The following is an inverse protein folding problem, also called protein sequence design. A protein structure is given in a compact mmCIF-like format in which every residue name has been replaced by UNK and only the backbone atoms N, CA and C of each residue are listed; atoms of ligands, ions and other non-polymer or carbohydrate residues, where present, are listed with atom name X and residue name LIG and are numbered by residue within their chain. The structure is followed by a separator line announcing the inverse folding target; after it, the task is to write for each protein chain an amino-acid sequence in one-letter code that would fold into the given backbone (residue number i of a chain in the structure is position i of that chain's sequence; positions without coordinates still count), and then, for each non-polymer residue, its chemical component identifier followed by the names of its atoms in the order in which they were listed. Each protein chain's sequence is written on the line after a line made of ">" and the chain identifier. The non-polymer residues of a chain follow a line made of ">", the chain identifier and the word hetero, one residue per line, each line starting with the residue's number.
data_IF_239783808552
#
_entry.id   IF_239783808552
#
_cell.length_a   1.000
_cell.length_b   1.000
_cell.length_c   1.000
_cell.angle_alpha   90.00
_cell.angle_beta   90.00
_cell.angle_gamma   90.00
#
_symmetry.space_group_name_H-M   'P 1'
#
loop_
_entity.id
_entity.type
_entity.pdbx_description
1 polymer ?
#
# COMPACT_ATOMS: atom_id res chain seq x y z
N UNK A 1 -0.08 -10.17 -11.16
CA UNK A 1 -0.65 -9.47 -12.01
C UNK A 1 0.32 -8.48 -11.75
N UNK A 2 0.79 -7.61 -12.76
CA UNK A 2 1.55 -6.02 -12.83
C UNK A 2 0.63 -5.38 -12.88
N UNK A 3 0.90 -3.74 -12.08
CA UNK A 3 0.23 -2.47 -12.11
C UNK A 3 -0.40 -2.26 -13.85
N UNK A 4 -0.98 -1.54 -14.02
CA UNK A 4 -1.75 -1.05 -15.22
C UNK A 4 -1.90 0.78 -14.50
N UNK A 5 -2.12 1.18 -15.70
CA UNK A 5 -2.90 2.97 -15.88
C UNK A 5 -4.09 2.76 -14.43
N UNK A 6 -4.21 3.79 -13.64
CA UNK A 6 -5.10 4.30 -12.55
C UNK A 6 -4.90 2.97 -11.25
N UNK A 7 -4.17 2.12 -11.22
CA UNK A 7 -4.00 1.74 -10.22
C UNK A 7 -3.26 1.98 -9.04
N UNK A 8 -3.58 1.45 -7.80
CA UNK A 8 -3.38 2.23 -6.40
C UNK A 8 -2.17 1.02 -5.91
N UNK A 9 -0.93 2.05 -5.80
CA UNK A 9 -0.05 1.16 -5.29
C UNK A 9 0.80 1.79 -3.77
N UNK A 10 1.18 1.08 -2.71
CA UNK A 10 1.70 1.31 -1.73
C UNK A 10 3.22 1.41 -1.81
N UNK A 11 4.06 2.70 -1.07
CA UNK A 11 5.34 2.53 -0.99
C UNK A 11 5.49 1.81 -0.12
N UNK A 12 6.68 0.75 0.01
CA UNK A 12 7.32 -0.04 0.87
C UNK A 12 8.79 0.24 1.72
N UNK A 13 9.37 1.44 1.18
CA UNK A 13 10.61 1.64 1.37
C UNK A 13 11.19 3.29 1.20
N UNK A 14 11.84 4.13 2.09
CA UNK A 14 12.07 5.43 1.92
C UNK A 14 12.84 5.49 0.99
N UNK A 15 12.14 6.54 0.24
CA UNK A 15 13.63 6.77 -0.99
C UNK A 15 13.58 8.70 -0.81
N UNK A 16 14.29 9.53 0.13
CA UNK A 16 14.27 11.03 0.06
C UNK A 16 15.08 11.78 -1.42
N UNK A 17 15.65 11.22 -2.07
CA UNK A 17 15.95 11.10 -3.12
C UNK A 17 14.63 11.44 -4.49
N UNK A 18 13.41 10.46 -3.87
CA UNK A 18 12.39 11.04 -4.70
C UNK A 18 11.05 11.48 -4.21
N UNK A 19 11.60 11.90 -3.12
CA UNK A 19 10.18 11.78 -1.83
C UNK A 19 9.46 10.84 -1.48
N UNK A 20 10.00 10.00 -1.93
CA UNK A 20 9.06 8.31 -1.71
C UNK A 20 9.04 7.93 -0.01
N UNK A 21 8.08 7.92 0.62
CA UNK A 21 7.87 7.71 1.97
C UNK A 21 7.29 6.05 2.08
N UNK A 22 8.05 5.30 3.17
CA UNK A 22 6.94 4.10 3.39
C UNK A 22 5.77 4.08 4.09
N UNK A 23 4.81 3.51 3.57
CA UNK A 23 3.59 3.42 3.94
C UNK A 23 2.48 4.14 3.08
N UNK A 24 2.92 5.41 2.01
CA UNK A 24 2.74 6.23 1.67
C UNK A 24 1.67 5.73 0.01
N UNK A 25 0.78 5.78 -0.03
CA UNK A 25 -0.09 5.57 -0.98
C UNK A 25 -0.32 6.64 -2.15
N UNK A 26 0.19 5.84 -3.90
CA UNK A 26 0.37 6.50 -4.70
C UNK A 26 -0.19 6.03 -5.82
N UNK A 27 -0.85 6.72 -7.19
CA UNK A 27 -1.70 6.22 -8.14
C UNK A 27 -0.68 6.43 -9.24
N UNK A 28 -1.26 4.86 -9.66
CA UNK A 28 0.30 4.63 -11.49
C UNK A 28 -1.33 5.70 -12.01
N UNK A 29 -0.16 6.73 -12.78
CA UNK A 29 -0.61 7.34 -13.63
C UNK A 29 -0.39 7.17 -15.25
N UNK A 30 0.56 6.05 -15.03
CA UNK A 30 0.98 5.65 -16.56
C UNK A 30 2.14 4.14 -16.35
N UNK A 31 2.09 3.42 -16.97
CA UNK A 31 2.74 2.37 -17.03
C UNK A 31 3.95 2.21 -18.41
N UNK A 32 4.95 2.87 -18.35
CA UNK A 32 5.68 3.24 -18.90
C UNK A 32 6.68 1.80 -19.68
N UNK A 33 6.29 0.59 -19.27
CA UNK A 33 7.36 -0.80 -19.29
C UNK A 33 7.20 -1.85 -18.20
N UNK A 34 7.05 -2.55 -18.90
CA UNK A 34 6.71 -4.26 -17.54
C UNK A 34 7.55 -5.17 -18.60
N UNK A 35 7.96 -6.27 -17.49
CA UNK A 35 8.60 -7.01 -18.05
C UNK A 35 8.60 -8.41 -16.70
N UNK A 36 8.94 -9.32 -16.61
CA UNK A 36 8.86 -10.39 -15.64
C UNK A 36 9.41 -10.12 -14.57
N UNK A 37 10.43 -8.78 -14.52
CA UNK A 37 11.53 -8.67 -13.17
C UNK A 37 11.44 -7.52 -13.15
N UNK A 38 10.85 -6.39 -13.65
CA UNK A 38 11.05 -4.96 -13.95
C UNK A 38 9.75 -4.10 -14.08
N UNK A 39 9.17 -3.21 -12.81
CA UNK A 39 7.49 -2.07 -13.67
C UNK A 39 8.01 -0.58 -13.85
N UNK A 40 8.52 -0.25 -14.99
CA UNK A 40 8.56 0.98 -15.38
C UNK A 40 7.44 2.07 -14.94
N UNK A 41 6.94 2.78 -14.13
CA UNK A 41 5.75 3.73 -13.79
C UNK A 41 6.12 5.45 -13.58
N UNK A 42 5.01 5.96 -13.94
CA UNK A 42 5.09 7.11 -13.48
C UNK A 42 3.79 7.37 -12.16
N UNK A 43 4.13 7.92 -10.97
CA UNK A 43 3.20 7.62 -10.05
C UNK A 43 2.99 9.05 -9.45
N UNK A 44 2.01 9.42 -9.05
CA UNK A 44 1.39 10.39 -8.63
C UNK A 44 1.02 10.89 -6.78
N UNK A 45 1.61 11.51 -5.79
CA UNK A 45 0.68 11.05 -4.31
C UNK A 45 -0.70 11.38 -3.95
N UNK A 46 -1.46 10.36 -3.38
CA UNK A 46 -2.84 10.23 -3.38
C UNK A 46 -3.13 11.58 -3.19
N UNK A 47 -2.39 12.44 -1.93
CA UNK A 47 -3.06 13.55 -1.03
C UNK A 47 -2.25 14.78 -2.28
N UNK A 48 -2.03 14.72 -3.81
CA UNK A 48 -1.71 15.78 -4.83
C UNK A 48 0.23 16.45 -4.47
N UNK A 49 0.35 16.55 -5.75
CA UNK A 49 1.66 16.60 -5.92
C UNK A 49 2.30 16.28 -7.53
N UNK A 50 3.70 16.43 -7.54
CA UNK A 50 4.56 15.97 -8.61
C UNK A 50 4.46 14.73 -9.10
N UNK A 51 4.03 14.61 -10.24
CA UNK A 51 4.38 12.75 -11.22
C UNK A 51 6.13 12.56 -10.60
N UNK A 52 6.61 11.15 -10.00
CA UNK A 52 7.40 10.25 -9.77
C UNK A 52 7.80 9.23 -11.12
N UNK A 53 8.85 9.35 -11.68
CA UNK A 53 8.97 7.99 -12.29
C UNK A 53 9.58 7.31 -11.66
N UNK A 54 9.12 6.02 -11.56
CA UNK A 54 9.83 4.88 -10.68
C UNK A 54 10.44 3.30 -11.39
N UNK A 55 10.78 2.99 -10.53
CA UNK A 55 11.31 1.32 -11.57
C UNK A 55 11.23 0.33 -10.51
N UNK A 56 10.07 -0.07 -10.55
CA UNK A 56 9.87 -1.17 -9.36
C UNK A 56 9.49 -2.91 -9.95
N UNK A 57 10.50 -3.56 -8.69
CA UNK A 57 10.72 -5.16 -9.10
C UNK A 57 9.32 -5.30 -9.13
N UNK A 58 8.75 -6.38 -10.25
CA UNK A 58 7.66 -7.01 -10.58
C UNK A 58 7.37 -7.82 -9.23
N UNK A 59 8.09 -8.58 -8.69
CA UNK A 59 8.02 -9.61 -7.78
C UNK A 59 7.28 -9.08 -6.36
N UNK A 60 7.33 -7.61 -6.21
CA UNK A 60 6.52 -7.52 -5.17
C UNK A 60 4.91 -7.33 -4.73
N UNK A 61 4.33 -6.73 -6.41
CA UNK A 61 3.36 -7.23 -6.81
C UNK A 61 2.38 -8.32 -6.78
N UNK A 62 3.39 -9.03 -6.28
CA UNK A 62 2.66 -10.87 -6.23
C UNK A 62 2.78 -11.08 -5.00
N UNK A 63 1.16 -11.44 -4.37
CA UNK A 63 0.79 -11.87 -2.88
C UNK A 63 1.84 -12.89 -2.32
N UNK A 64 2.32 -13.74 -2.94
CA UNK A 64 2.95 -14.47 -2.00
C UNK A 64 4.56 -14.33 -2.30
N UNK A 65 4.98 -13.35 -3.18
CA UNK A 65 6.68 -13.03 -2.46
C UNK A 65 6.91 -12.58 -1.41
N UNK A 66 7.08 -13.34 -0.87
CA UNK A 66 8.23 -13.45 0.29
C UNK A 66 9.22 -12.36 0.13
N UNK A 67 9.69 -11.58 1.47
CA UNK A 67 11.10 -10.97 1.16
C UNK A 67 12.07 -11.31 0.60
N UNK A 68 12.66 -10.81 -0.24
CA UNK A 68 14.18 -10.42 -0.75
C UNK A 68 14.96 -9.26 -0.18
N UNK A 69 15.23 -9.50 0.65
CA UNK A 69 15.96 -8.31 1.45
C UNK A 69 17.29 -8.31 0.57
N UNK A 70 17.75 -8.78 -0.50
CA UNK A 70 19.13 -8.70 -1.24
C UNK A 70 18.99 -7.26 -2.28
N UNK A 71 17.29 -7.26 -2.60
CA UNK A 71 17.28 -6.31 -3.62
C UNK A 71 17.47 -4.97 -3.14
N UNK A 72 18.33 -3.84 -3.45
CA UNK A 72 18.27 -2.84 -2.88
C UNK A 72 17.67 -1.40 -3.77
N UNK A 73 16.74 -1.91 -4.32
CA UNK A 73 15.99 -0.51 -4.72
C UNK A 73 15.09 -0.05 -3.78
N UNK A 74 15.57 1.19 -3.25
CA UNK A 74 14.58 2.21 -2.72
C UNK A 74 13.23 2.66 -3.41
N UNK A 75 12.73 1.56 -4.10
CA UNK A 75 11.97 2.15 -5.54
C UNK A 75 11.12 0.29 -5.10
N UNK A 76 10.50 0.11 -3.87
CA UNK A 76 9.58 -1.29 -3.92
C UNK A 76 7.63 -1.09 -3.51
N UNK A 77 6.95 -1.38 -4.49
CA UNK A 77 5.69 -1.33 -4.09
C UNK A 77 4.97 -2.48 -4.07
N UNK A 78 3.99 -2.58 -3.53
CA UNK A 78 2.74 -3.48 -3.74
C UNK A 78 1.48 -2.57 -4.16
N UNK A 79 0.09 -3.53 -4.76
CA UNK A 79 -1.18 -3.16 -4.81
C UNK A 79 -1.20 -2.04 -3.04
N UNK A 80 -2.02 -1.03 -3.34
CA UNK A 80 -2.58 -0.24 -2.16
C UNK A 80 -3.83 -0.29 -1.65
N UNK A 81 -4.87 -1.74 -2.24
CA UNK A 81 -6.01 -2.05 -1.98
C UNK A 81 -6.36 -2.74 -0.60
N UNK A 82 -5.49 -2.99 -0.34
CA UNK A 82 -5.51 -3.85 1.09
C UNK A 82 -4.30 -3.97 2.04
N UNK A 83 -4.68 -3.79 3.29
CA UNK A 83 -3.05 -3.71 3.85
C UNK A 83 -3.92 -3.74 5.27
N UNK A 84 -2.62 -4.49 6.20
CA UNK A 84 -2.95 -4.77 7.92
C UNK A 84 -3.55 -3.44 8.36
N UNK A 85 -4.08 -4.19 9.33
CA UNK A 85 -4.20 -2.95 10.49
C UNK A 85 -2.97 -2.01 10.75
N UNK A 86 -1.99 -2.87 11.18
CA UNK A 86 -0.50 -2.71 11.72
C UNK A 86 0.10 -1.58 10.43
N UNK A 87 0.19 -1.95 9.57
CA UNK A 87 0.48 -1.35 7.79
C UNK A 87 0.33 0.27 8.23
N UNK A 88 -1.54 0.31 8.43
CA UNK A 88 -2.31 1.42 8.40
C UNK A 88 -2.00 2.29 9.42
N UNK A 89 -0.97 2.17 10.81
CA UNK A 89 -0.64 3.35 11.57
C UNK A 89 -0.13 4.55 11.06
N UNK A 90 -0.66 5.60 11.36
CA UNK A 90 -0.94 6.89 11.23
C UNK A 90 -1.40 6.99 9.60
N UNK A 91 -2.09 6.53 9.14
CA UNK A 91 -2.87 7.28 8.15
C UNK A 91 -4.40 7.40 8.70
N UNK A 92 -5.20 7.61 7.80
CA UNK A 92 -6.51 8.45 7.39
C UNK A 92 -7.14 8.69 6.25
N UNK A 93 -8.10 7.86 5.95
CA UNK A 93 -8.85 7.64 5.07
C UNK A 93 -10.43 7.83 5.06
N UNK A 94 -11.34 8.37 3.82
CA UNK A 94 -13.01 9.26 3.86
C UNK A 94 -13.10 7.70 4.05
N UNK A 95 -13.30 6.87 3.51
CA UNK A 95 -13.93 5.34 3.36
C UNK A 95 -13.11 4.29 3.79
N UNK A 96 -13.32 3.74 4.63
CA UNK A 96 -12.60 2.19 5.41
C UNK A 96 -13.70 1.48 5.37
N UNK A 97 -13.13 0.26 4.61
CA UNK A 97 -13.67 -1.49 5.12
C UNK A 97 -13.24 -2.22 5.71
N UNK A 98 -13.30 -2.64 6.69
CA UNK A 98 -12.45 -2.98 8.11
C UNK A 98 -13.14 -4.72 7.74
N UNK A 99 -12.37 -5.54 7.35
CA UNK A 99 -12.53 -7.40 7.87
C UNK A 99 -11.89 -7.68 8.91
N UNK A 100 -13.14 -7.67 10.07
CA UNK A 100 -13.02 -8.33 11.38
C UNK A 100 -12.46 -9.32 11.93
N UNK A 101 -11.52 -10.16 11.23
CA UNK A 101 -10.52 -11.17 11.94
C UNK A 101 -10.36 -11.41 13.60
N UNK A 102 -10.68 -9.87 13.96
CA UNK A 102 -9.93 -9.83 15.65
C UNK A 102 -10.66 -10.82 16.41
N UNK A 103 -11.64 -11.89 16.48
CA UNK A 103 -12.11 -12.91 17.16
C UNK A 103 -10.63 -13.66 17.51
N UNK A 104 -9.86 -13.90 16.46
CA UNK A 104 -9.18 -14.98 16.99
C UNK A 104 -7.96 -14.54 18.20
N UNK A 105 -8.13 -13.15 18.39
CA UNK A 105 -6.74 -12.28 19.43
C UNK A 105 -7.60 -12.05 20.74
N UNK A 106 -9.09 -12.55 21.00
CA UNK A 106 -9.83 -12.77 22.47
C UNK A 106 -9.65 -10.75 22.83
N UNK A 107 -8.93 -10.54 23.81
CA UNK A 107 -9.17 -9.58 24.52
C UNK A 107 -8.59 -7.97 23.65
N UNK A 108 -7.12 -8.76 23.25
CA UNK A 108 -6.76 -7.96 22.43
C UNK A 108 -7.45 -6.95 21.10
N UNK A 109 -8.84 -8.19 20.61
CA UNK A 109 -9.54 -7.80 19.86
C UNK A 109 -9.96 -6.43 19.71
N UNK A 110 -10.83 -5.62 20.99
CA UNK A 110 -11.26 -4.29 20.67
C UNK A 110 -10.18 -3.78 20.25
N UNK A 111 -8.74 -3.08 20.72
CA UNK A 111 -7.85 -2.26 20.73
C UNK A 111 -7.35 -2.98 19.10
N UNK A 112 -7.90 -3.90 18.48
CA UNK A 112 -7.22 -4.11 17.12
C UNK A 112 -8.66 -3.50 16.33
N UNK A 113 -9.46 -3.29 16.68
CA UNK A 113 -10.86 -3.19 16.31
C UNK A 113 -10.85 -1.24 15.99
N UNK A 114 -10.16 -0.98 17.14
CA UNK A 114 -10.40 0.21 17.72
C UNK A 114 -9.53 0.76 16.49
N UNK A 115 -8.33 0.23 16.46
CA UNK A 115 -6.94 1.11 15.80
C UNK A 115 -7.28 0.98 14.50
N UNK A 116 -8.55 -0.20 13.59
CA UNK A 116 -8.67 -0.40 12.58
C UNK A 116 -9.97 0.69 11.69
N UNK A 117 -10.90 1.51 12.83
CA UNK A 117 -11.95 2.09 12.87
C UNK A 117 -11.51 3.91 12.73
N UNK A 118 -10.45 3.87 13.57
CA UNK A 118 -9.93 4.99 13.85
C UNK A 118 -9.26 5.60 12.57
N UNK A 119 -9.31 4.96 11.71
CA UNK A 119 -8.31 4.72 10.32
C UNK A 119 -9.37 5.70 9.22
N UNK A 120 -11.11 5.84 9.75
CA UNK A 120 -11.99 6.25 8.81
C UNK A 120 -12.03 7.66 8.87
N UNK A 121 -12.18 8.69 8.75
CA UNK A 121 -12.48 10.18 8.58
C UNK A 121 -13.48 10.18 8.92
N UNK A 122 -14.51 9.33 7.98
CA UNK A 122 -16.03 9.64 7.48
C UNK A 122 -16.97 8.62 8.15
N UNK A 123 -16.57 7.28 6.70
CA UNK A 123 -17.23 6.39 6.75
C UNK A 123 -16.38 5.04 7.16
N UNK A 124 -17.02 4.45 8.05
CA UNK A 124 -16.60 2.58 8.42
C UNK A 124 -17.17 1.60 7.82
N UNK A 125 -16.76 0.73 7.16
CA UNK A 125 -17.77 0.09 6.90
C UNK A 125 -17.02 -1.76 7.74
N UNK A 126 -17.69 -2.36 8.76
CA UNK A 126 -16.87 -3.41 8.83
C UNK A 126 -17.62 -4.58 8.86
N UNK A 127 -17.17 -5.69 8.32
CA UNK A 127 -17.31 -6.80 7.79
C UNK A 127 -16.49 -7.58 8.88
N UNK A 128 -17.78 -8.73 9.38
CA UNK A 128 -17.15 -9.97 10.64
C UNK A 128 -17.34 -11.06 10.21
N UNK A 129 -16.09 -11.82 10.51
CA UNK A 129 -16.11 -13.22 10.38
C UNK A 129 -16.14 -14.27 11.33
#
# INVERSE_FOLDING_TARGET
>A
PLPADGERVLCLRNNPGKGLLNGTLWDVQKVTGKNEHLVHMEITPEEGGFAREVTAPAKFFHPLAEGDEQWPTNQSFRFGYAMTVHKAQGSEWKDVLVFDESGLWGKEAVNWLYTAITRASDRVTVIRG
#
